data_IF_114439941220
#
_entry.id   IF_114439941220
#
_cell.length_a   1.000
_cell.length_b   1.000
_cell.length_c   1.000
_cell.angle_alpha   90.00
_cell.angle_beta   90.00
_cell.angle_gamma   90.00
#
_symmetry.space_group_name_H-M   'P 1'
#
loop_
_entity.id
_entity.type
_entity.pdbx_description
1 polymer ?
#
# COMPACT_ATOMS: atom_id res chain seq x y z
N UNK A 1 50.59 19.33 -55.10
CA UNK A 1 51.37 18.52 -54.16
C UNK A 1 51.24 19.05 -52.65
N UNK A 2 50.77 18.62 -51.27
CA UNK A 2 50.22 17.56 -50.99
C UNK A 2 49.39 17.84 -49.83
N UNK A 3 48.44 17.44 -49.29
CA UNK A 3 47.24 17.19 -48.45
C UNK A 3 47.69 17.51 -47.28
N UNK A 4 46.53 18.68 -46.85
CA UNK A 4 45.84 18.66 -45.00
C UNK A 4 45.64 17.43 -44.66
N UNK A 5 45.59 17.79 -43.30
CA UNK A 5 44.96 17.17 -42.33
C UNK A 5 44.58 17.64 -41.04
N UNK A 6 43.88 18.54 -40.43
CA UNK A 6 43.57 19.49 -39.11
C UNK A 6 43.67 18.14 -38.00
N UNK A 7 44.04 18.13 -37.24
CA UNK A 7 43.73 17.35 -35.67
C UNK A 7 42.96 17.82 -34.97
N UNK A 8 41.45 18.00 -35.35
CA UNK A 8 40.97 18.16 -33.93
C UNK A 8 40.14 16.60 -33.63
N UNK A 9 39.62 16.46 -32.06
CA UNK A 9 39.19 15.93 -31.74
C UNK A 9 39.26 15.00 -31.39
N UNK A 10 39.32 14.84 -30.17
CA UNK A 10 38.83 13.37 -29.26
C UNK A 10 37.96 13.99 -27.92
N UNK A 11 36.40 14.44 -28.31
CA UNK A 11 35.52 14.67 -27.83
C UNK A 11 35.46 13.63 -26.32
N UNK A 12 35.11 13.90 -25.06
CA UNK A 12 35.10 12.67 -24.48
C UNK A 12 33.51 12.34 -24.65
N UNK A 13 33.42 11.22 -25.19
CA UNK A 13 31.98 10.53 -25.41
C UNK A 13 32.14 9.12 -24.56
N UNK A 14 32.03 9.88 -22.68
CA UNK A 14 31.57 9.04 -22.01
C UNK A 14 30.41 8.22 -21.98
N UNK A 15 30.78 6.80 -23.11
CA UNK A 15 29.04 5.97 -23.07
C UNK A 15 29.05 5.67 -21.51
N UNK A 16 27.77 5.99 -21.44
CA UNK A 16 26.70 5.31 -20.18
C UNK A 16 26.68 4.28 -20.26
N UNK A 17 26.26 2.77 -19.06
CA UNK A 17 25.28 2.15 -19.04
C UNK A 17 26.10 1.00 -19.25
N UNK A 18 26.15 -0.05 -17.98
CA UNK A 18 24.81 -0.66 -17.18
C UNK A 18 24.75 -1.07 -15.87
N UNK A 19 25.28 -1.41 -14.94
CA UNK A 19 25.28 -2.23 -13.77
C UNK A 19 24.20 -1.68 -12.68
N UNK A 20 23.70 -0.47 -12.49
CA UNK A 20 23.00 -0.06 -11.38
C UNK A 20 21.55 0.10 -11.41
N UNK A 21 20.98 -0.92 -11.80
CA UNK A 21 19.29 -1.04 -12.06
C UNK A 21 19.00 -2.08 -11.83
N UNK A 22 19.53 -3.06 -11.23
CA UNK A 22 18.75 -4.37 -10.25
C UNK A 22 18.11 -4.04 -8.65
N UNK A 23 18.65 -2.50 -8.26
CA UNK A 23 18.69 -2.43 -6.82
C UNK A 23 17.36 -1.69 -6.43
N UNK A 24 17.36 -0.72 -7.79
CA UNK A 24 16.63 0.40 -7.35
C UNK A 24 14.75 0.26 -7.51
N UNK A 25 14.50 -0.73 -8.21
CA UNK A 25 12.88 -1.30 -8.70
C UNK A 25 12.52 -2.21 -7.65
N UNK A 26 13.34 -2.64 -6.86
CA UNK A 26 13.12 -3.26 -5.18
C UNK A 26 12.51 -2.48 -4.58
N UNK A 27 12.94 -1.38 -3.77
CA UNK A 27 12.75 -0.26 -2.96
C UNK A 27 11.30 0.42 -3.40
N UNK A 28 11.42 0.96 -4.40
CA UNK A 28 10.33 1.47 -4.78
C UNK A 28 8.91 0.53 -5.14
N UNK A 29 8.49 0.13 -5.71
CA UNK A 29 7.31 -1.16 -5.47
C UNK A 29 7.29 -1.77 -3.90
N UNK A 30 7.94 -1.58 -2.88
CA UNK A 30 8.18 -2.18 -1.65
C UNK A 30 7.64 -1.09 -0.92
N UNK A 31 8.13 0.56 -1.10
CA UNK A 31 7.33 1.83 -0.56
C UNK A 31 6.34 2.06 -0.92
N UNK A 32 5.84 2.23 -2.19
CA UNK A 32 4.32 1.70 -2.10
C UNK A 32 3.20 0.64 -2.01
N UNK A 33 4.15 -0.76 -1.48
CA UNK A 33 3.15 -1.63 -0.40
C UNK A 33 3.29 -1.75 0.99
N UNK A 34 4.38 -0.92 1.07
CA UNK A 34 4.18 -0.23 2.55
C UNK A 34 3.60 0.83 2.86
N UNK A 35 3.10 1.87 1.85
CA UNK A 35 1.78 2.61 2.04
C UNK A 35 0.46 2.55 1.90
N UNK A 36 0.60 1.48 0.99
CA UNK A 36 -1.10 0.19 1.39
C UNK A 36 -1.18 -0.10 2.55
N UNK A 37 -0.24 -0.88 2.77
CA UNK A 37 -0.17 -1.34 4.61
C UNK A 37 -0.60 -0.51 5.31
N UNK A 38 0.07 0.85 5.62
CA UNK A 38 -0.02 1.96 6.45
C UNK A 38 -1.75 2.25 6.02
N UNK A 39 -2.41 2.81 5.06
CA UNK A 39 -3.36 2.94 4.83
C UNK A 39 -4.19 2.10 5.55
N UNK A 40 -4.13 0.34 5.00
CA UNK A 40 -5.27 -0.25 5.38
C UNK A 40 -4.53 -0.72 6.92
N UNK A 41 -3.65 -0.16 7.83
CA UNK A 41 -3.69 -0.69 8.90
C UNK A 41 -4.19 0.78 9.60
N UNK A 42 -4.21 1.64 9.31
CA UNK A 42 -5.12 2.71 9.64
C UNK A 42 -6.72 2.58 9.72
N UNK A 43 -7.36 2.32 8.75
CA UNK A 43 -8.67 1.72 8.13
C UNK A 43 -9.39 1.03 9.28
N UNK A 44 -8.07 -0.32 9.50
CA UNK A 44 -8.69 -1.49 10.44
C UNK A 44 -8.27 -1.21 12.07
N UNK A 45 -7.69 -0.22 12.19
CA UNK A 45 -7.88 0.64 13.22
C UNK A 45 -9.11 1.81 13.71
N UNK A 46 -9.69 2.09 13.14
CA UNK A 46 -10.53 2.91 12.88
C UNK A 46 -12.51 2.24 13.18
N UNK A 47 -12.06 0.91 12.55
CA UNK A 47 -13.25 0.48 12.21
C UNK A 47 -13.19 -0.68 13.52
N UNK A 48 -11.65 -0.59 14.45
CA UNK A 48 -11.98 -1.50 15.69
C UNK A 48 -12.43 -0.27 16.80
N UNK A 49 -12.14 0.84 16.53
CA UNK A 49 -12.58 1.84 16.97
C UNK A 49 -14.10 2.04 17.29
N UNK A 50 -14.96 2.02 15.83
CA UNK A 50 -16.24 1.74 15.92
C UNK A 50 -16.96 0.92 16.31
N UNK A 51 -16.41 -0.64 16.53
CA UNK A 51 -16.71 -1.79 16.99
C UNK A 51 -16.83 -1.75 18.63
N UNK A 52 -15.71 -1.18 18.82
CA UNK A 52 -15.67 -0.87 20.60
C UNK A 52 -16.74 -0.47 21.41
N UNK A 53 -17.37 0.46 20.10
CA UNK A 53 -18.74 1.68 20.48
C UNK A 53 -19.28 1.02 21.76
N UNK A 54 -19.77 1.11 22.82
CA UNK A 54 -20.37 0.74 23.30
C UNK A 54 -22.16 0.82 23.09
N UNK A 55 -22.20 1.78 22.19
CA UNK A 55 -23.57 1.50 21.64
C UNK A 55 -24.11 0.51 20.33
N UNK A 56 -22.84 -0.40 19.98
CA UNK A 56 -23.06 -1.15 19.53
C UNK A 56 -23.90 -2.51 20.50
N UNK A 57 -25.35 -3.26 19.98
CA UNK A 57 -25.28 -4.37 21.10
C UNK A 57 -23.86 -5.32 20.96
N UNK A 58 -23.81 -6.30 21.85
CA UNK A 58 -23.24 -7.06 22.30
C UNK A 58 -23.04 -8.42 21.23
N UNK A 59 -24.10 -8.89 20.76
CA UNK A 59 -24.22 -9.63 19.76
C UNK A 59 -23.53 -9.92 18.07
N UNK A 60 -24.21 -8.14 17.73
CA UNK A 60 -23.50 -7.44 16.45
C UNK A 60 -21.94 -7.29 16.64
N UNK A 61 -21.83 -6.82 18.17
CA UNK A 61 -20.05 -6.26 18.13
C UNK A 61 -19.51 -7.32 18.14
N UNK A 62 -19.62 -8.40 18.83
CA UNK A 62 -18.66 -10.03 18.69
C UNK A 62 -18.85 -10.62 17.23
N UNK A 63 -19.79 -10.38 16.28
CA UNK A 63 -19.83 -10.74 14.90
C UNK A 63 -18.97 -9.94 14.24
N UNK A 64 -19.30 -8.18 14.56
CA UNK A 64 -18.41 -7.85 13.89
C UNK A 64 -16.96 -7.38 13.83
N UNK A 65 -16.14 -7.96 15.34
CA UNK A 65 -14.92 -8.57 15.43
C UNK A 65 -14.39 -9.29 14.70
N UNK A 66 -15.63 -10.62 14.75
CA UNK A 66 -14.76 -11.74 14.32
C UNK A 66 -14.32 -11.62 12.64
N UNK A 67 -15.42 -10.46 12.63
CA UNK A 67 -15.03 -10.32 10.82
C UNK A 67 -13.96 -9.25 10.49
N UNK A 68 -13.57 -8.38 11.29
CA UNK A 68 -12.33 -8.22 11.54
C UNK A 68 -11.00 -8.73 11.95
N UNK A 69 -11.31 -9.73 12.68
CA UNK A 69 -10.09 -10.57 12.73
C UNK A 69 -9.90 -11.39 11.64
N UNK A 70 -10.63 -11.72 11.09
CA UNK A 70 -10.70 -12.42 9.36
C UNK A 70 -10.20 -11.45 8.58
N UNK A 71 -10.73 -10.56 8.43
CA UNK A 71 -9.83 -8.86 7.92
C UNK A 71 -8.57 -8.75 7.85
N UNK A 72 -7.85 -8.77 8.78
CA UNK A 72 -6.80 -8.78 9.56
C UNK A 72 -6.03 -10.02 9.13
N UNK A 73 -6.66 -11.35 9.24
CA UNK A 73 -5.83 -12.45 8.68
C UNK A 73 -5.42 -12.36 7.50
N UNK A 74 -6.60 -12.03 6.53
CA UNK A 74 -5.96 -12.10 4.89
C UNK A 74 -5.35 -10.92 4.68
N UNK A 75 -5.01 -9.63 5.53
CA UNK A 75 -4.52 -8.88 5.33
C UNK A 75 -2.87 -9.07 5.24
N UNK A 76 -2.34 -10.36 6.03
CA UNK A 76 -1.10 -10.81 5.60
C UNK A 76 -0.67 -11.38 4.55
N UNK A 77 -2.14 -12.16 3.66
CA UNK A 77 -1.65 -12.89 2.79
C UNK A 77 -2.10 -12.46 1.17
N UNK A 78 -3.18 -11.39 1.15
CA UNK A 78 -3.71 -10.86 0.09
C UNK A 78 -4.28 -9.39 0.79
N UNK A 79 -3.49 -8.23 0.32
CA UNK A 79 -3.37 -7.05 0.84
C UNK A 79 -4.80 -6.63 0.25
N UNK A 80 -5.33 -7.08 -1.19
CA UNK A 80 -6.17 -6.30 -2.07
C UNK A 80 -7.63 -6.97 -1.59
N UNK A 81 -7.72 -8.13 -1.42
CA UNK A 81 -8.41 -8.87 -1.07
C UNK A 81 -9.04 -8.30 0.54
N UNK A 82 -8.08 -8.05 1.72
CA UNK A 82 -8.00 -7.36 2.24
C UNK A 82 -9.11 -6.17 2.69
N UNK A 83 -8.65 -5.50 1.68
CA UNK A 83 -9.20 -4.04 1.39
C UNK A 83 -10.60 -3.60 0.75
N UNK A 84 -10.70 -4.65 -0.05
CA UNK A 84 -12.25 -4.92 0.16
C UNK A 84 -13.43 -5.33 0.75
N UNK A 85 -12.77 -6.26 1.65
CA UNK A 85 -13.46 -7.18 2.96
C UNK A 85 -13.42 -5.70 3.64
N UNK A 86 -12.76 -4.97 3.84
CA UNK A 86 -12.83 -3.71 5.04
C UNK A 86 -13.73 -2.60 4.54
N UNK A 87 -14.06 -2.90 3.15
CA UNK A 87 -14.28 -1.72 2.32
C UNK A 87 -16.07 -2.34 2.92
N UNK A 88 -16.41 -3.43 2.44
CA UNK A 88 -18.12 -3.83 2.42
C UNK A 88 -18.09 -3.91 4.17
N UNK A 89 -17.30 -3.85 5.16
CA UNK A 89 -17.27 -3.69 6.93
C UNK A 89 -17.60 -2.75 7.07
N UNK A 90 -17.17 -1.60 6.64
CA UNK A 90 -16.99 -0.09 6.69
C UNK A 90 -18.60 0.48 6.33
N UNK A 91 -18.73 0.16 5.33
CA UNK A 91 -20.00 0.36 4.60
C UNK A 91 -21.50 -0.31 5.02
N UNK A 92 -21.39 -1.27 6.06
CA UNK A 92 -22.39 -2.15 7.02
C UNK A 92 -22.38 -1.01 8.71
N UNK A 93 -20.64 -0.85 8.93
CA UNK A 93 -20.80 -0.04 9.60
C UNK A 93 -21.56 1.51 10.22
N UNK A 94 -21.63 1.93 8.60
CA UNK A 94 -21.99 3.18 7.99
C UNK A 94 -23.57 2.91 8.11
N UNK A 95 -24.06 2.37 7.30
CA UNK A 95 -25.56 1.60 7.60
C UNK A 95 -26.19 1.58 8.89
N UNK A 96 -25.58 0.84 9.74
CA UNK A 96 -25.55 0.81 11.48
C UNK A 96 -25.76 2.26 12.02
N UNK A 97 -25.21 3.51 11.53
CA UNK A 97 -25.01 4.27 12.16
C UNK A 97 -24.42 4.81 12.98
N UNK A 98 -22.80 3.99 12.77
CA UNK A 98 -22.29 3.81 13.94
C UNK A 98 -21.07 5.34 13.60
N UNK A 99 -20.69 6.11 13.76
CA UNK A 99 -20.06 7.43 13.76
C UNK A 99 -18.57 6.74 13.30
N UNK A 100 -17.78 7.47 12.46
CA UNK A 100 -16.15 7.56 12.67
C UNK A 100 -15.28 8.31 13.79
N UNK A 101 -14.68 7.42 14.70
CA UNK A 101 -14.14 8.01 15.82
C UNK A 101 -12.63 8.85 16.27
#
# INVERSE_FOLDING_TARGET
MGTAKAVRNTRLALSRSATARRWHNRRMGRDGQLELYGLLAARLKQAHARVANPEVPDGTRRELTRRLLAVTAAAKHDLADAARRLDVLTAELDDLGIPDR
#
